data_IF_131310668053
#
_entry.id   IF_131310668053
#
_cell.length_a   1.000
_cell.length_b   1.000
_cell.length_c   1.000
_cell.angle_alpha   90.00
_cell.angle_beta   90.00
_cell.angle_gamma   90.00
#
_symmetry.space_group_name_H-M   'P 1'
#
loop_
_entity.id
_entity.type
_entity.pdbx_description
1 polymer ?
#
# COMPACT_ATOMS: atom_id res chain seq x y z
N UNK A 1 -15.63 -19.19 -6.62
CA UNK A 1 -14.61 -18.57 -5.88
C UNK A 1 -13.14 -18.11 -6.55
N UNK A 2 -13.10 -18.40 -7.55
CA UNK A 2 -11.65 -17.83 -8.22
C UNK A 2 -11.74 -16.15 -8.90
N UNK A 3 -12.66 -15.83 -9.05
CA UNK A 3 -13.00 -14.21 -9.40
C UNK A 3 -12.47 -13.38 -7.86
N UNK A 4 -12.91 -13.94 -7.14
CA UNK A 4 -13.05 -13.17 -5.98
C UNK A 4 -11.64 -13.22 -5.30
N UNK A 5 -10.99 -14.20 -5.79
CA UNK A 5 -9.75 -14.53 -5.34
C UNK A 5 -7.97 -13.38 -6.34
N UNK A 6 -8.92 -13.88 -7.50
CA UNK A 6 -8.16 -12.78 -8.58
C UNK A 6 -8.31 -11.44 -8.57
N UNK A 7 -9.78 -11.08 -8.02
CA UNK A 7 -9.60 -9.96 -7.36
C UNK A 7 -8.92 -9.27 -6.42
N UNK A 8 -9.37 -10.29 -5.24
CA UNK A 8 -8.58 -10.07 -3.86
C UNK A 8 -6.94 -10.12 -4.36
N UNK A 9 -6.16 -10.72 -5.06
CA UNK A 9 -5.40 -10.79 -5.43
C UNK A 9 -4.24 -9.77 -6.51
N UNK A 10 -4.95 -9.20 -7.25
CA UNK A 10 -5.11 -8.02 -8.28
C UNK A 10 -5.23 -6.34 -6.68
N UNK A 11 -5.97 -6.51 -6.39
CA UNK A 11 -6.54 -5.71 -5.15
C UNK A 11 -5.23 -5.53 -3.98
N UNK A 12 -5.03 -7.25 -3.76
CA UNK A 12 -4.09 -7.19 -2.17
C UNK A 12 -2.65 -6.67 -2.82
N UNK A 13 -1.99 -6.69 -4.40
CA UNK A 13 -0.80 -5.94 -5.03
C UNK A 13 -0.84 -4.86 -5.31
N UNK A 14 -1.89 -4.03 -5.35
CA UNK A 14 -2.07 -2.63 -5.72
C UNK A 14 -1.32 -1.63 -5.51
N UNK A 15 -0.89 -2.00 -4.20
CA UNK A 15 0.22 -0.67 -3.59
C UNK A 15 1.53 -1.12 -4.52
N UNK A 16 2.10 -1.96 -5.58
CA UNK A 16 3.04 -2.19 -5.97
C UNK A 16 2.75 -2.34 -7.15
N UNK A 17 1.61 -2.36 -7.44
CA UNK A 17 1.34 -1.68 -8.89
C UNK A 17 0.68 -0.51 -9.08
N UNK A 18 0.50 0.42 -7.78
CA UNK A 18 0.92 1.70 -8.35
C UNK A 18 2.40 2.25 -8.04
N UNK A 19 3.30 1.42 -7.05
CA UNK A 19 4.76 2.03 -7.29
C UNK A 19 5.11 1.68 -9.01
N UNK A 20 4.66 0.72 -9.56
CA UNK A 20 5.23 0.12 -10.39
C UNK A 20 4.54 0.65 -12.41
N UNK A 21 3.41 1.62 -11.59
CA UNK A 21 3.06 2.78 -12.86
C UNK A 21 3.93 4.42 -12.36
N UNK A 22 4.21 4.31 -10.99
CA UNK A 22 5.00 5.32 -11.41
C UNK A 22 6.22 5.51 -11.46
N UNK A 23 7.10 3.96 -11.45
CA UNK A 23 7.97 3.78 -12.19
C UNK A 23 8.28 4.25 -13.68
N UNK A 24 6.97 3.51 -14.26
CA UNK A 24 6.75 3.73 -15.65
C UNK A 24 6.42 5.07 -16.34
N UNK A 25 5.81 5.41 -15.11
CA UNK A 25 5.12 7.11 -15.61
C UNK A 25 5.21 7.79 -14.42
N UNK A 26 5.99 8.71 -14.02
CA UNK A 26 5.88 10.03 -13.39
C UNK A 26 4.72 10.84 -13.02
N UNK A 27 4.30 10.79 -14.06
CA UNK A 27 2.66 11.26 -13.82
C UNK A 27 1.78 10.98 -13.00
N UNK A 28 1.80 9.72 -12.10
CA UNK A 28 0.79 8.95 -11.76
C UNK A 28 1.04 9.15 -10.22
N UNK A 29 2.28 9.83 -9.93
CA UNK A 29 3.13 10.09 -8.28
C UNK A 29 2.16 10.59 -7.44
N UNK A 30 1.23 11.42 -7.58
CA UNK A 30 0.29 12.21 -6.99
C UNK A 30 -0.98 10.92 -6.60
N UNK A 31 -0.98 9.95 -7.66
CA UNK A 31 -2.28 9.28 -7.46
C UNK A 31 -2.41 7.75 -6.62
N UNK A 32 -0.82 7.53 -6.64
CA UNK A 32 0.32 6.30 -6.51
C UNK A 32 -0.06 6.61 -4.75
N UNK A 33 0.75 7.55 -4.78
CA UNK A 33 1.01 8.15 -2.98
C UNK A 33 -0.69 8.66 -2.22
N UNK A 34 -1.71 8.74 -3.17
CA UNK A 34 -3.01 8.79 -2.18
C UNK A 34 -3.78 7.27 -2.08
N UNK A 35 -3.53 6.58 -2.98
CA UNK A 35 -3.93 4.75 -3.09
C UNK A 35 -2.93 4.25 -1.93
N UNK A 36 -1.87 4.34 -1.70
CA UNK A 36 -0.98 4.00 -0.85
C UNK A 36 -1.38 4.49 0.65
N UNK A 37 -1.41 5.82 1.08
CA UNK A 37 -1.98 6.41 2.06
C UNK A 37 -3.34 6.23 2.75
N UNK A 38 -4.30 6.08 1.68
CA UNK A 38 -5.62 5.45 1.64
C UNK A 38 -5.78 3.90 2.67
N UNK A 39 -4.72 3.16 2.07
CA UNK A 39 -4.17 1.86 2.41
C UNK A 39 -3.68 1.85 3.88
N UNK A 40 -2.97 2.64 4.21
CA UNK A 40 -1.93 2.44 5.30
C UNK A 40 -2.89 3.18 6.69
N UNK A 41 -4.07 4.11 6.12
CA UNK A 41 -4.93 5.10 6.88
C UNK A 41 -5.60 3.37 7.32
N UNK A 42 -6.27 3.09 6.50
CA UNK A 42 -7.38 1.72 6.62
C UNK A 42 -6.46 0.93 7.87
N UNK A 43 -5.70 0.01 7.21
CA UNK A 43 -4.56 -0.57 8.10
C UNK A 43 -4.16 -0.11 9.21
N UNK A 44 -4.05 0.85 9.79
CA UNK A 44 -4.28 1.77 10.87
C UNK A 44 -5.42 1.09 12.15
N UNK A 45 -5.99 1.82 10.94
CA UNK A 45 -7.83 1.96 11.73
C UNK A 45 -7.97 0.57 11.97
N UNK A 46 -7.80 -0.78 11.21
CA UNK A 46 -8.32 -2.29 12.01
C UNK A 46 -7.34 -2.51 12.45
N UNK A 47 -6.20 -1.88 12.86
CA UNK A 47 -4.70 -2.42 14.17
C UNK A 47 -5.24 -1.71 15.57
N UNK A 48 -5.67 -1.03 15.12
CA UNK A 48 -6.78 -0.10 16.49
C UNK A 48 -8.00 -0.53 16.91
N UNK A 49 -8.98 -1.68 15.91
CA UNK A 49 -9.73 -2.53 16.21
C UNK A 49 -9.54 -3.52 16.35
N UNK A 50 -8.27 -4.39 16.29
CA UNK A 50 -8.20 -5.67 16.33
C UNK A 50 -8.14 -6.47 17.66
N UNK A 51 -8.38 -5.22 18.78
CA UNK A 51 -8.30 -6.14 20.25
C UNK A 51 -6.84 -6.69 20.68
N UNK A 52 -7.93 -8.31 20.76
CA UNK A 52 -6.17 -9.39 21.14
C UNK A 52 -6.20 -9.74 20.25
N UNK A 53 -6.36 -9.84 19.09
CA UNK A 53 -6.00 -10.85 17.78
C UNK A 53 -4.49 -10.68 17.87
N UNK A 54 -3.81 -11.25 17.99
CA UNK A 54 -1.86 -11.15 18.01
C UNK A 54 -1.47 -10.90 16.39
N UNK A 55 -2.05 -12.25 16.02
CA UNK A 55 -1.72 -12.33 14.75
C UNK A 55 -2.45 -11.62 13.63
N UNK A 56 -3.53 -11.25 13.75
CA UNK A 56 -4.11 -9.82 12.51
C UNK A 56 -3.01 -8.63 13.54
N UNK A 57 -3.34 -8.56 14.77
CA UNK A 57 -2.19 -7.20 14.85
C UNK A 57 -0.62 -7.40 14.12
N UNK A 58 -0.01 -9.07 13.92
CA UNK A 58 0.86 -9.03 13.31
C UNK A 58 0.64 -8.58 11.87
N UNK A 59 0.39 -8.84 11.13
CA UNK A 59 -0.12 -9.00 9.70
C UNK A 59 -1.04 -7.61 9.86
N UNK A 60 -1.42 -6.48 10.16
CA UNK A 60 -1.62 -5.27 10.04
C UNK A 60 -0.32 -4.82 10.63
N UNK A 61 0.62 -4.70 11.32
CA UNK A 61 1.89 -3.89 11.36
C UNK A 61 2.87 -4.25 10.40
N UNK A 62 2.65 -5.71 9.39
CA UNK A 62 3.42 -6.23 8.35
C UNK A 62 2.95 -5.15 7.27
N UNK A 63 1.89 -4.85 7.57
CA UNK A 63 1.07 -4.19 6.06
C UNK A 63 1.58 -2.96 6.01
N UNK A 64 1.95 -2.31 6.97
CA UNK A 64 1.96 -0.58 7.45
C UNK A 64 3.72 -0.44 7.13
N UNK A 65 4.37 -1.63 7.73
CA UNK A 65 5.63 -1.52 7.49
C UNK A 65 5.63 -1.77 5.32
N UNK A 66 5.12 -2.19 5.05
CA UNK A 66 5.18 -1.86 3.68
C UNK A 66 4.63 -1.24 2.57
N UNK A 67 3.42 -0.56 2.91
CA UNK A 67 3.11 0.83 2.65
C UNK A 67 3.92 1.93 3.13
N UNK A 68 4.72 1.83 3.85
CA UNK A 68 5.91 2.98 4.35
C UNK A 68 6.75 2.80 3.62
N UNK A 69 7.04 1.73 3.07
CA UNK A 69 8.67 1.44 2.10
C UNK A 69 7.96 2.17 1.23
N UNK A 70 6.62 1.65 0.53
CA UNK A 70 6.06 1.83 -0.55
C UNK A 70 6.39 3.12 -0.86
N UNK A 71 5.78 4.67 -0.12
CA UNK A 71 5.78 5.93 0.35
C UNK A 71 6.57 6.37 0.73
N UNK A 72 8.10 5.91 1.18
CA UNK A 72 9.71 6.08 0.48
C UNK A 72 10.10 5.86 -0.15
N UNK A 73 9.68 5.03 -1.21
CA UNK A 73 10.33 4.72 -2.52
C UNK A 73 9.37 6.06 -3.43
N UNK A 74 8.17 6.32 -3.62
CA UNK A 74 7.68 7.20 -4.14
C UNK A 74 7.90 8.54 -3.95
N UNK A 75 8.52 8.84 -2.37
CA UNK A 75 9.44 10.25 -2.49
C UNK A 75 10.68 10.23 -2.94
N UNK A 76 11.64 9.13 -3.18
CA UNK A 76 12.82 9.10 -3.78
C UNK A 76 12.43 9.06 -5.18
N UNK A 77 11.49 8.65 -5.79
CA UNK A 77 11.05 9.12 -6.94
C UNK A 77 10.98 10.13 -7.70
N UNK A 78 10.20 11.15 -6.44
CA UNK A 78 10.16 12.29 -7.27
C UNK A 78 10.81 13.30 -6.69
N UNK A 79 12.03 13.12 -5.60
CA UNK A 79 13.06 13.78 -5.34
C UNK A 79 14.54 14.00 -6.50
N UNK A 80 14.23 12.91 -7.16
CA UNK A 80 15.44 12.19 -8.31
C UNK A 80 15.23 13.29 -9.32
N UNK A 81 14.06 13.62 -9.53
CA UNK A 81 13.81 14.39 -10.84
C UNK A 81 13.43 15.81 -10.54
N UNK A 82 13.25 16.31 -9.62
CA UNK A 82 13.45 17.73 -9.66
C UNK A 82 14.82 18.38 -10.09
#
# INVERSE_FOLDING_TARGET
>A
MQVLNYFRARFCNSSYAALDLVRNNKKYNSLAEKIVSVKKSNACRDLIFSHSDEWRKFELRYKLNKYDWILKQLLAIRIYND
#
